data_IF_405792690099
#
_entry.id   IF_405792690099
#
_cell.length_a   1.000
_cell.length_b   1.000
_cell.length_c   1.000
_cell.angle_alpha   90.00
_cell.angle_beta   90.00
_cell.angle_gamma   90.00
#
_symmetry.space_group_name_H-M   'P 1'
#
loop_
_entity.id
_entity.type
_entity.pdbx_description
1 polymer ?
#
# COMPACT_ATOMS: atom_id res chain seq x y z
N UNK A 1 39.03 -44.11 -44.11
CA UNK A 1 37.70 -43.95 -44.97
C UNK A 1 36.76 -44.03 -43.40
N UNK A 2 35.60 -43.44 -43.33
CA UNK A 2 34.23 -43.61 -42.55
C UNK A 2 34.46 -43.42 -40.16
N UNK A 3 34.06 -42.85 -39.81
CA UNK A 3 32.91 -41.53 -40.27
C UNK A 3 32.91 -41.29 -38.46
N UNK A 4 33.15 -39.94 -38.51
CA UNK A 4 33.18 -39.95 -36.61
C UNK A 4 31.76 -39.07 -35.92
N UNK A 5 31.31 -40.63 -35.18
CA UNK A 5 29.96 -40.73 -34.15
C UNK A 5 30.24 -40.20 -33.06
N UNK A 6 28.67 -39.51 -33.10
CA UNK A 6 28.03 -38.75 -32.05
C UNK A 6 28.58 -37.85 -31.00
N UNK A 7 28.27 -36.30 -31.48
CA UNK A 7 28.39 -35.50 -29.93
C UNK A 7 27.98 -33.89 -30.58
N UNK A 8 26.96 -33.94 -30.94
CA UNK A 8 25.60 -32.88 -31.20
C UNK A 8 24.36 -33.14 -30.62
N UNK A 9 24.25 -33.82 -29.46
CA UNK A 9 22.68 -33.79 -29.36
C UNK A 9 22.50 -33.76 -27.91
N UNK A 10 22.62 -32.96 -26.98
CA UNK A 10 23.01 -32.25 -25.45
C UNK A 10 22.94 -31.51 -25.08
N UNK A 11 22.52 -30.20 -25.94
CA UNK A 11 23.01 -29.06 -25.05
C UNK A 11 21.34 -27.78 -25.30
N UNK A 12 20.34 -28.44 -25.87
CA UNK A 12 19.30 -27.53 -26.55
C UNK A 12 18.04 -27.51 -25.29
N UNK A 13 18.07 -27.96 -23.74
CA UNK A 13 16.88 -28.03 -23.49
C UNK A 13 17.33 -27.49 -21.86
N UNK A 14 18.32 -26.16 -21.87
CA UNK A 14 18.43 -25.36 -20.71
C UNK A 14 18.12 -23.63 -20.61
N UNK A 15 17.28 -23.20 -21.27
CA UNK A 15 16.84 -21.74 -21.90
C UNK A 15 15.22 -21.35 -21.44
N UNK A 16 14.22 -22.96 -20.78
CA UNK A 16 12.90 -22.72 -20.69
C UNK A 16 12.60 -22.09 -19.24
N UNK A 17 12.94 -22.44 -18.06
CA UNK A 17 13.08 -22.00 -16.64
C UNK A 17 13.06 -20.41 -16.75
N UNK A 18 12.86 -19.62 -17.21
CA UNK A 18 13.16 -18.11 -17.11
C UNK A 18 11.97 -16.74 -16.79
N UNK A 19 10.74 -17.73 -16.69
CA UNK A 19 9.68 -16.86 -16.70
C UNK A 19 8.60 -16.69 -16.18
N UNK A 20 8.33 -17.06 -14.48
CA UNK A 20 7.36 -16.78 -13.94
C UNK A 20 7.13 -15.73 -12.84
N UNK A 21 8.16 -15.23 -12.25
CA UNK A 21 8.02 -14.39 -11.44
C UNK A 21 7.83 -12.89 -11.16
N UNK A 22 7.34 -12.58 -12.40
CA UNK A 22 7.42 -11.26 -13.10
C UNK A 22 6.07 -10.70 -12.49
N UNK A 23 4.70 -11.06 -11.88
CA UNK A 23 3.65 -10.18 -11.53
C UNK A 23 3.02 -9.88 -10.69
N UNK A 24 3.74 -10.64 -9.59
CA UNK A 24 2.86 -10.16 -8.32
C UNK A 24 3.37 -8.89 -7.35
N UNK A 25 2.95 -8.08 -7.36
CA UNK A 25 3.20 -7.05 -6.46
C UNK A 25 3.60 -7.20 -5.47
N UNK A 26 4.89 -7.21 -4.45
CA UNK A 26 5.57 -7.63 -3.37
C UNK A 26 4.92 -6.56 -2.43
N UNK A 27 4.21 -7.09 -1.56
CA UNK A 27 3.86 -6.22 -0.12
C UNK A 27 4.56 -6.38 0.47
N UNK A 28 5.12 -5.43 1.19
CA UNK A 28 6.41 -5.40 2.26
C UNK A 28 5.37 -6.35 3.38
N UNK A 29 6.05 -7.61 3.99
CA UNK A 29 5.67 -8.18 5.21
C UNK A 29 6.31 -8.19 6.44
N UNK A 30 7.01 -6.88 6.56
CA UNK A 30 6.97 -6.38 7.59
C UNK A 30 6.94 -5.13 7.95
N UNK A 31 6.49 -4.09 9.03
CA UNK A 31 6.24 -2.53 8.93
C UNK A 31 7.70 -1.94 9.23
N UNK A 32 7.82 -0.91 8.32
CA UNK A 32 9.21 -0.13 8.25
C UNK A 32 8.92 1.27 8.99
N UNK A 33 9.56 1.35 10.41
CA UNK A 33 10.25 2.90 10.67
C UNK A 33 11.77 3.15 9.77
N UNK A 34 11.53 4.71 8.68
CA UNK A 34 11.73 5.66 8.47
C UNK A 34 12.50 6.46 8.84
N UNK A 35 13.72 6.32 9.61
CA UNK A 35 14.11 7.47 10.07
C UNK A 35 15.64 7.91 9.71
N UNK A 36 15.93 9.25 9.32
CA UNK A 36 16.62 10.23 8.32
C UNK A 36 17.12 10.95 9.48
N UNK A 37 18.78 11.52 9.89
CA UNK A 37 19.17 12.57 10.72
C UNK A 37 19.16 13.71 9.83
N UNK A 38 18.89 13.76 8.51
CA UNK A 38 18.78 15.37 7.89
C UNK A 38 16.72 15.41 7.73
N UNK A 39 16.12 14.29 7.54
CA UNK A 39 14.17 14.56 7.60
C UNK A 39 14.09 14.79 9.16
N UNK A 40 13.10 16.47 9.13
CA UNK A 40 12.62 16.34 10.95
C UNK A 40 11.51 15.29 11.34
N UNK A 41 11.08 14.72 10.44
CA UNK A 41 10.13 13.45 11.16
C UNK A 41 10.89 12.18 10.83
N UNK A 42 10.01 10.91 11.78
CA UNK A 42 10.45 9.51 11.21
C UNK A 42 8.81 9.42 10.57
N UNK A 43 8.88 8.39 9.44
CA UNK A 43 7.70 7.94 9.52
C UNK A 43 7.49 6.24 9.56
N UNK A 44 6.31 5.53 9.93
CA UNK A 44 5.86 4.17 10.24
C UNK A 44 5.42 4.07 8.88
N UNK A 45 5.31 3.38 8.36
CA UNK A 45 4.66 2.33 7.46
C UNK A 45 4.48 1.07 7.99
N UNK A 46 2.75 0.84 8.16
CA UNK A 46 2.33 -0.76 8.66
C UNK A 46 2.33 -1.37 7.77
N UNK A 47 2.09 -2.18 8.15
CA UNK A 47 2.03 -3.78 7.18
C UNK A 47 0.55 -3.50 5.75
N UNK A 48 0.73 -3.40 4.56
CA UNK A 48 -0.34 -3.40 3.45
C UNK A 48 -1.17 -4.55 4.00
N UNK A 49 -2.21 -4.38 3.39
CA UNK A 49 -3.50 -5.27 3.70
C UNK A 49 -4.16 -5.56 2.20
N UNK A 50 -4.15 -6.25 1.18
CA UNK A 50 -4.99 -6.21 -0.15
C UNK A 50 -6.36 -5.57 -0.01
N UNK A 51 -6.56 -5.10 -0.69
CA UNK A 51 -8.39 -4.16 -1.03
C UNK A 51 -8.94 -4.86 -2.00
N UNK A 52 -9.55 -6.03 -1.63
CA UNK A 52 -10.57 -6.80 -3.01
C UNK A 52 -10.19 -7.86 -3.47
N UNK A 53 -10.32 -8.36 -4.52
CA UNK A 53 -9.60 -9.36 -5.17
C UNK A 53 -8.57 -9.00 -5.75
N UNK A 54 -8.33 -7.60 -6.20
CA UNK A 54 -7.62 -6.81 -7.13
C UNK A 54 -6.11 -6.95 -6.76
N UNK A 55 -5.74 -7.60 -7.24
CA UNK A 55 -3.97 -7.41 -6.72
C UNK A 55 -2.99 -6.63 -7.41
N UNK A 56 -2.66 -5.87 -6.22
CA UNK A 56 -1.48 -4.96 -5.91
C UNK A 56 -2.30 -3.58 -5.27
N UNK A 57 -3.77 -3.99 -5.07
CA UNK A 57 -3.96 -2.60 -4.22
C UNK A 57 -4.30 -2.74 -2.98
N UNK A 58 -4.26 -1.86 -2.53
CA UNK A 58 -3.99 -2.37 -0.80
C UNK A 58 -4.19 -0.66 0.30
N UNK A 59 -4.11 -1.17 1.29
CA UNK A 59 -4.08 0.20 2.64
C UNK A 59 -3.28 -0.32 3.70
N UNK A 60 -2.93 0.65 4.52
CA UNK A 60 -1.62 0.47 5.35
C UNK A 60 -2.28 1.89 6.21
N UNK A 61 -1.68 1.80 7.98
CA UNK A 61 -1.97 2.75 8.21
C UNK A 61 -0.23 3.03 8.32
N UNK A 62 -0.20 4.90 8.10
CA UNK A 62 1.32 5.77 7.78
C UNK A 62 0.76 6.67 8.90
N UNK A 63 1.71 6.30 9.63
CA UNK A 63 2.11 7.53 11.25
C UNK A 63 3.16 8.42 10.45
N UNK A 64 3.27 9.84 10.48
CA UNK A 64 4.06 10.23 10.85
C UNK A 64 4.64 11.95 12.11
N UNK A 65 5.69 11.42 12.54
CA UNK A 65 6.19 11.89 14.01
C UNK A 65 7.20 12.94 13.69
N UNK A 66 6.87 13.81 13.98
CA UNK A 66 7.67 15.43 14.22
C UNK A 66 8.64 15.20 15.55
N UNK A 67 9.72 14.62 15.03
CA UNK A 67 10.77 14.87 15.96
C UNK A 67 11.13 15.84 17.24
N UNK A 68 10.83 17.10 16.84
CA UNK A 68 11.29 18.28 17.82
C UNK A 68 9.69 18.70 19.23
N UNK A 69 8.45 18.39 18.52
CA UNK A 69 7.26 18.36 18.88
C UNK A 69 6.78 17.10 19.51
N UNK A 70 7.17 16.27 19.04
CA UNK A 70 6.45 14.74 18.66
C UNK A 70 5.03 14.48 18.61
N UNK A 71 4.64 15.35 18.22
CA UNK A 71 3.72 15.73 17.31
C UNK A 71 3.42 14.31 15.88
N UNK A 72 1.96 13.56 16.30
CA UNK A 72 1.67 12.70 15.82
C UNK A 72 0.48 12.87 14.89
N UNK A 73 0.52 12.71 13.20
CA UNK A 73 0.15 12.33 12.02
C UNK A 73 -0.34 11.21 11.76
N UNK A 74 -1.54 10.53 11.80
CA UNK A 74 -2.10 8.88 10.81
C UNK A 74 -2.80 9.43 9.79
N UNK A 75 -2.58 8.18 8.69
CA UNK A 75 -3.29 8.32 7.54
C UNK A 75 -3.55 6.81 7.08
N UNK A 76 -4.82 6.33 7.34
CA UNK A 76 -4.80 5.12 5.92
C UNK A 76 -4.31 5.46 3.95
N UNK A 77 -2.83 5.41 4.36
CA UNK A 77 -2.15 5.26 2.80
C UNK A 77 -2.61 4.04 2.12
N UNK A 78 -3.19 4.40 0.75
CA UNK A 78 -3.67 3.74 -0.05
C UNK A 78 -3.56 3.58 -1.64
N UNK A 79 -2.68 2.69 -2.05
CA UNK A 79 -2.66 1.96 -3.30
C UNK A 79 -3.66 1.89 -3.90
N UNK A 80 -4.36 2.23 -5.33
CA UNK A 80 -5.86 1.42 -5.92
C UNK A 80 -5.16 1.33 -7.59
N UNK A 81 -4.70 -0.15 -8.07
CA UNK A 81 -4.42 -0.41 -8.95
C UNK A 81 -5.54 -0.85 -10.05
N UNK A 82 -5.64 -0.63 -11.01
CA UNK A 82 -6.83 -1.32 -12.31
C UNK A 82 -6.69 -0.89 -13.35
N UNK A 83 -7.14 -1.88 -14.85
CA UNK A 83 -6.36 -1.95 -15.63
C UNK A 83 -7.96 -1.40 -17.03
N UNK A 84 -8.72 -0.92 -16.85
CA UNK A 84 -10.06 -0.76 -17.89
C UNK A 84 -10.78 0.75 -17.64
N UNK A 85 -10.85 1.32 -16.32
CA UNK A 85 -11.79 2.14 -16.29
C UNK A 85 -11.46 3.77 -16.37
N UNK A 86 -10.36 4.30 -16.80
CA UNK A 86 -9.60 5.37 -16.70
C UNK A 86 -9.27 6.21 -15.30
N UNK A 87 -8.80 7.12 -15.29
CA UNK A 87 -8.97 7.68 -13.66
C UNK A 87 -9.81 7.71 -12.96
N UNK A 88 -10.27 7.12 -11.83
CA UNK A 88 -11.40 7.39 -10.70
C UNK A 88 -11.07 8.39 -10.12
N UNK A 89 -10.14 8.94 -9.58
CA UNK A 89 -10.43 10.44 -8.95
C UNK A 89 -10.72 10.01 -7.73
N UNK A 90 -10.28 9.48 -6.56
CA UNK A 90 -10.64 8.90 -4.95
C UNK A 90 -10.51 10.21 -4.70
N UNK A 91 -11.55 11.14 -3.88
CA UNK A 91 -11.56 12.60 -3.92
C UNK A 91 -12.12 12.88 -1.81
N UNK A 92 -13.08 12.11 -1.44
CA UNK A 92 -14.13 11.79 -0.56
C UNK A 92 -13.94 10.78 0.67
N UNK A 93 -13.73 10.70 1.85
CA UNK A 93 -13.91 9.78 2.50
C UNK A 93 -14.65 9.86 3.71
N UNK A 94 -15.14 8.81 3.94
CA UNK A 94 -16.55 8.55 5.41
C UNK A 94 -16.44 7.80 6.21
N UNK A 95 -16.11 8.18 7.84
CA UNK A 95 -16.39 6.79 8.50
C UNK A 95 -17.80 6.49 8.95
N UNK A 96 -18.00 5.13 9.88
CA UNK A 96 -18.96 4.71 9.66
C UNK A 96 -20.10 5.80 10.74
N UNK A 97 -20.94 6.08 10.07
CA UNK A 97 -21.91 7.47 10.23
C UNK A 97 -22.19 8.23 9.64
N UNK A 98 -21.09 8.46 8.52
CA UNK A 98 -21.13 9.48 7.65
C UNK A 98 -20.16 10.51 7.89
N UNK A 99 -18.94 11.15 9.10
CA UNK A 99 -18.54 11.75 9.38
C UNK A 99 -17.51 12.03 8.00
N UNK A 100 -17.65 13.22 7.69
CA UNK A 100 -16.47 13.49 6.23
C UNK A 100 -14.86 12.88 6.95
N UNK A 101 -13.91 12.76 6.13
CA UNK A 101 -12.39 12.44 6.02
C UNK A 101 -11.84 13.46 5.25
N UNK A 102 -10.70 13.53 5.79
CA UNK A 102 -9.87 14.42 4.55
C UNK A 102 -9.16 13.24 3.72
N UNK A 103 -8.98 13.59 2.20
CA UNK A 103 -8.35 12.68 1.44
C UNK A 103 -7.72 13.63 0.38
N UNK A 104 -6.09 12.98 1.25
CA UNK A 104 -4.73 14.13 0.37
C UNK A 104 -4.77 12.87 -1.13
N UNK A 105 -4.53 13.72 -2.24
CA UNK A 105 -4.02 12.98 -3.00
C UNK A 105 -2.56 12.90 -3.55
N UNK A 106 -1.83 11.71 -3.30
CA UNK A 106 -0.25 11.44 -3.17
C UNK A 106 0.17 12.13 -4.76
N UNK A 107 -0.41 10.60 -5.90
CA UNK A 107 0.02 10.63 -7.22
C UNK A 107 -0.94 9.68 -7.85
N UNK A 108 -0.90 10.48 -9.20
CA UNK A 108 -1.65 9.10 -10.32
C UNK A 108 -0.53 8.31 -11.03
N UNK A 109 -0.38 7.84 -11.48
CA UNK A 109 0.54 7.05 -13.09
C UNK A 109 0.06 6.18 -13.58
N UNK A 110 0.09 6.28 -15.03
CA UNK A 110 -0.58 5.70 -15.96
C UNK A 110 0.27 4.84 -16.69
N UNK A 111 0.24 3.56 -16.80
CA UNK A 111 1.41 2.51 -17.82
C UNK A 111 0.91 1.60 -18.50
N UNK A 112 1.62 1.53 -19.75
CA UNK A 112 0.68 0.43 -21.08
C UNK A 112 1.73 -1.27 -20.49
N UNK A 113 0.84 -2.07 -19.79
CA UNK A 113 2.07 -3.35 -20.00
C UNK A 113 1.59 -4.33 -20.81
N UNK A 114 1.88 -5.13 -21.45
CA UNK A 114 1.76 -6.22 -22.84
C UNK A 114 0.16 -5.35 -23.66
N UNK A 115 0.57 -4.31 -23.65
CA UNK A 115 -0.95 -3.60 -25.06
C UNK A 115 -2.48 -3.38 -23.62
N UNK A 116 -2.02 -3.95 -22.28
CA UNK A 116 -3.01 -3.31 -21.17
C UNK A 116 -2.84 -1.92 -20.48
N UNK A 117 -3.46 -0.90 -20.70
CA UNK A 117 -3.18 0.53 -19.90
C UNK A 117 -3.61 -0.20 -18.18
N UNK A 118 -2.30 0.38 -17.41
CA UNK A 118 -2.89 -0.11 -16.14
C UNK A 118 -2.44 1.60 -15.50
N UNK A 119 -3.83 2.01 -14.50
CA UNK A 119 -3.84 2.98 -13.64
C UNK A 119 -3.33 2.86 -12.21
N UNK A 120 -2.52 3.64 -11.88
CA UNK A 120 -2.05 3.55 -10.46
C UNK A 120 -3.13 4.96 -9.98
N UNK A 121 -3.81 4.87 -8.43
CA UNK A 121 -3.89 6.11 -7.83
C UNK A 121 -2.99 5.95 -6.40
N UNK A 122 -2.69 6.46 -5.53
CA UNK A 122 -1.81 6.49 -4.71
C UNK A 122 -2.74 8.25 -3.80
N UNK A 123 -3.31 7.77 -2.84
CA UNK A 123 -4.29 8.87 -1.52
C UNK A 123 -3.99 8.55 -0.44
N UNK A 124 -4.13 9.16 0.23
CA UNK A 124 -4.20 8.83 2.21
C UNK A 124 -5.40 9.76 2.81
N UNK A 125 -5.79 8.94 3.50
CA UNK A 125 -7.26 9.42 4.03
C UNK A 125 -6.74 9.97 5.82
N UNK A 126 -6.95 11.06 5.79
CA UNK A 126 -6.38 11.99 7.14
C UNK A 126 -7.04 10.99 8.43
N UNK A 127 -6.51 10.75 9.73
CA UNK A 127 -6.69 10.24 10.15
C UNK A 127 -7.20 11.22 11.52
N UNK A 128 -8.43 11.47 12.46
CA UNK A 128 -8.77 12.98 13.85
C UNK A 128 -7.36 12.15 14.60
N UNK A 129 -6.85 13.11 15.38
CA UNK A 129 -6.04 12.37 16.52
C UNK A 129 -6.49 11.80 18.04
N UNK A 130 -6.19 11.03 18.33
CA UNK A 130 -6.70 9.94 18.84
C UNK A 130 -7.28 8.74 18.62
N UNK A 131 -7.71 8.98 17.15
CA UNK A 131 -8.85 7.98 16.41
C UNK A 131 -8.56 6.54 16.63
N UNK A 132 -7.07 6.28 16.23
CA UNK A 132 -6.87 4.78 16.91
C UNK A 132 -6.94 4.36 17.57
N UNK A 133 -7.01 5.10 18.70
CA UNK A 133 -6.69 4.81 19.72
C UNK A 133 -8.18 4.61 20.62
N UNK A 134 -9.42 5.16 20.08
CA UNK A 134 -10.50 5.01 20.33
C UNK A 134 -11.14 3.75 19.20
N UNK A 135 -10.80 3.29 18.78
CA UNK A 135 -10.97 2.23 17.66
C UNK A 135 -10.29 0.88 17.52
N UNK A 136 -9.74 0.31 18.39
CA UNK A 136 -8.22 -0.23 18.76
C UNK A 136 -8.47 -1.42 18.39
N UNK A 137 -10.79 -1.95 18.21
CA UNK A 137 -11.34 -3.21 16.98
C UNK A 137 -11.01 -2.97 15.98
N UNK A 138 -10.08 -2.10 15.26
CA UNK A 138 -10.36 -1.96 13.99
C UNK A 138 -11.53 -1.19 13.24
N UNK A 139 -11.89 -0.80 12.23
CA UNK A 139 -12.57 -0.13 12.03
C UNK A 139 -12.72 -0.08 10.08
N UNK A 140 -13.59 0.54 9.61
CA UNK A 140 -13.97 0.76 8.19
C UNK A 140 -14.02 2.10 7.97
N UNK A 141 -13.01 2.63 6.76
CA UNK A 141 -13.39 4.28 6.22
C UNK A 141 -14.34 3.61 4.29
N UNK A 142 -14.89 3.89 4.41
CA UNK A 142 -15.23 4.62 2.85
C UNK A 142 -14.71 5.41 2.33
N UNK A 143 -14.15 5.09 0.91
CA UNK A 143 -13.80 6.07 0.11
C UNK A 143 -14.37 6.51 -1.32
N UNK A 144 -14.97 7.34 -1.52
CA UNK A 144 -15.77 7.44 -3.24
C UNK A 144 -14.95 8.26 -4.28
N UNK A 145 -14.60 7.33 -5.34
CA UNK A 145 -14.60 7.97 -6.53
C UNK A 145 -15.77 8.86 -6.99
N UNK A 146 -14.89 10.17 -8.11
CA UNK A 146 -15.76 11.22 -8.29
C UNK A 146 -16.55 10.42 -9.54
N UNK A 147 -16.69 9.14 -9.87
CA UNK A 147 -18.08 8.67 -11.22
C UNK A 147 -18.10 7.60 -10.05
N UNK A 148 -19.00 7.46 -8.92
CA UNK A 148 -20.16 6.72 -8.25
C UNK A 148 -19.34 5.53 -7.53
N UNK A 149 -17.96 5.24 -8.01
CA UNK A 149 -17.08 4.01 -7.08
C UNK A 149 -16.76 3.99 -6.03
N UNK A 150 -17.28 3.73 -4.78
CA UNK A 150 -17.14 3.84 -3.77
C UNK A 150 -15.74 2.30 -3.55
N UNK A 151 -14.75 2.32 -2.61
CA UNK A 151 -14.34 1.33 -1.94
C UNK A 151 -14.15 1.23 -0.26
N UNK A 152 -14.61 0.10 0.18
CA UNK A 152 -14.51 0.28 1.93
C UNK A 152 -13.22 -0.35 2.22
N UNK A 153 -12.14 0.47 2.43
CA UNK A 153 -10.65 0.53 3.30
C UNK A 153 -11.20 0.00 4.64
N UNK A 154 -10.48 -1.66 5.23
CA UNK A 154 -10.68 -2.42 5.82
C UNK A 154 -9.65 -2.63 6.80
N UNK A 155 -9.80 -1.91 8.01
CA UNK A 155 -8.13 -1.44 8.88
C UNK A 155 -8.51 -2.88 10.43
N UNK A 156 -8.03 -3.39 10.35
CA UNK A 156 -8.03 -4.58 11.42
C UNK A 156 -7.59 -4.36 12.64
N UNK A 157 -7.99 -4.79 13.64
CA UNK A 157 -7.32 -4.62 14.83
C UNK A 157 -6.12 -4.65 14.84
N UNK A 158 -5.45 -5.51 14.44
CA UNK A 158 -3.93 -5.95 14.05
C UNK A 158 -2.79 -4.36 13.69
N UNK A 159 -3.52 -4.16 12.56
CA UNK A 159 -3.23 -3.03 12.23
C UNK A 159 -3.48 -1.55 12.84
N UNK A 160 -4.14 -1.48 13.57
CA UNK A 160 -4.33 -0.61 14.47
C UNK A 160 -3.29 -0.70 15.84
N UNK A 161 -3.26 -1.95 15.83
CA UNK A 161 -2.23 -2.01 17.61
C UNK A 161 -1.24 -2.53 17.06
N UNK A 162 -0.67 -2.98 16.12
CA UNK A 162 1.02 -2.90 15.22
C UNK A 162 1.27 -1.64 15.69
N UNK A 163 0.23 -0.49 14.88
CA UNK A 163 1.14 0.35 14.85
C UNK A 163 0.84 1.56 16.01
N UNK A 164 0.55 1.84 16.90
CA UNK A 164 0.27 1.75 18.10
C UNK A 164 1.69 1.87 18.78
N UNK A 165 1.85 0.56 19.08
CA UNK A 165 3.01 0.28 19.65
C UNK A 165 4.00 -0.03 18.63
N UNK A 166 4.50 0.71 17.73
CA UNK A 166 5.45 1.12 16.83
C UNK A 166 5.61 2.79 17.23
N UNK A 167 4.10 3.51 17.72
CA UNK A 167 4.45 4.78 17.38
C UNK A 167 4.89 5.01 18.94
N UNK A 168 4.45 4.25 20.03
CA UNK A 168 4.80 4.65 21.68
C UNK A 168 6.44 4.01 21.70
N UNK A 169 7.44 3.25 20.51
CA UNK A 169 8.46 2.94 20.78
C UNK A 169 8.99 3.82 20.62
N UNK A 170 8.55 5.13 19.58
CA UNK A 170 9.25 5.95 18.80
C UNK A 170 9.38 7.32 19.12
N UNK A 171 8.42 7.29 20.29
CA UNK A 171 8.37 8.55 20.91
C UNK A 171 8.47 8.44 22.24
N UNK A 172 9.03 7.06 22.87
CA UNK A 172 9.66 6.91 24.48
C UNK A 172 7.97 6.96 25.35
N UNK A 173 8.08 5.94 26.25
CA UNK A 173 7.19 6.16 27.11
C UNK A 173 6.90 7.27 27.37
N UNK A 174 6.10 8.10 27.82
CA UNK A 174 5.68 9.19 28.45
C UNK A 174 5.47 9.04 29.49
#
# INVERSE_FOLDING_TARGET
>A
MRRILTLVGLCLLLFLSGCASLLAPTYREEMQVKTDAYEPTISILGVPTPIGDKQGSGCYIRTIIDKKSHAVSNQIYTVMIYTTSGWRFYNAAYFLGGESAGVLEISRDFNIFSGVGVYKEIFAVELPDGYLEKHREGFSIKVDASKWEGVVLPISAKMVTDQLEAIEQNIGSR
#
